data_IF_484660574311
#
_entry.id   IF_484660574311
#
_cell.length_a   1.000
_cell.length_b   1.000
_cell.length_c   1.000
_cell.angle_alpha   90.00
_cell.angle_beta   90.00
_cell.angle_gamma   90.00
#
_symmetry.space_group_name_H-M   'P 1'
#
loop_
_entity.id
_entity.type
_entity.pdbx_description
1 polymer ?
#
# COMPACT_ATOMS: atom_id res chain seq x y z
N UNK A 1 -18.07 -19.52 13.73
CA UNK A 1 -18.49 -20.29 11.90
C UNK A 1 -17.54 -18.87 11.14
N UNK A 2 -16.95 -19.64 10.12
CA UNK A 2 -16.53 -19.41 8.94
C UNK A 2 -16.79 -18.47 8.35
N UNK A 3 -16.78 -17.32 7.65
CA UNK A 3 -17.59 -16.40 7.06
C UNK A 3 -16.76 -16.79 5.23
N UNK A 4 -17.55 -17.15 4.68
CA UNK A 4 -17.64 -17.92 3.18
C UNK A 4 -18.76 -17.27 2.46
N UNK A 5 -18.26 -16.73 1.78
CA UNK A 5 -19.22 -15.94 0.48
C UNK A 5 -19.72 -17.32 -0.55
N UNK A 6 -21.12 -17.07 -0.51
CA UNK A 6 -22.03 -17.68 -1.00
C UNK A 6 -21.11 -17.93 -2.52
N UNK A 7 -21.67 -19.20 -3.64
CA UNK A 7 -21.22 -19.01 -4.83
C UNK A 7 -22.10 -18.05 -5.82
N UNK A 8 -23.01 -17.18 -5.27
CA UNK A 8 -23.49 -16.26 -6.14
C UNK A 8 -22.61 -15.21 -5.60
N UNK A 9 -22.35 -14.88 -4.68
CA UNK A 9 -21.38 -13.54 -4.44
C UNK A 9 -19.76 -13.90 -4.68
N UNK A 10 -19.10 -14.80 -5.16
CA UNK A 10 -18.15 -15.49 -5.50
C UNK A 10 -18.24 -14.92 -7.31
N UNK A 11 -19.24 -15.78 -7.58
CA UNK A 11 -19.87 -15.11 -9.18
C UNK A 11 -19.83 -13.98 -9.40
N UNK A 12 -20.58 -13.03 -8.40
CA UNK A 12 -20.08 -11.83 -8.47
C UNK A 12 -18.79 -10.80 -8.69
N UNK A 13 -18.28 -10.99 -7.23
CA UNK A 13 -16.49 -10.53 -7.57
C UNK A 13 -15.75 -11.16 -8.76
N UNK A 14 -15.69 -12.55 -9.05
CA UNK A 14 -15.22 -12.68 -10.03
C UNK A 14 -15.57 -11.76 -11.43
N UNK A 15 -16.75 -11.78 -11.79
CA UNK A 15 -17.63 -11.10 -12.69
C UNK A 15 -16.95 -9.51 -12.92
N UNK A 16 -17.32 -8.94 -11.49
CA UNK A 16 -16.62 -7.86 -11.48
C UNK A 16 -14.67 -7.70 -11.67
N UNK A 17 -14.26 -8.74 -11.33
CA UNK A 17 -12.86 -8.71 -11.66
C UNK A 17 -12.33 -8.88 -13.05
N UNK A 18 -12.97 -9.82 -13.76
CA UNK A 18 -13.25 -9.64 -15.31
C UNK A 18 -13.52 -8.36 -16.16
N UNK A 19 -14.57 -7.87 -15.59
CA UNK A 19 -14.83 -6.30 -16.40
C UNK A 19 -13.66 -5.51 -15.96
N UNK A 20 -13.26 -5.45 -15.01
CA UNK A 20 -12.52 -4.23 -14.12
C UNK A 20 -10.55 -4.62 -15.06
N UNK A 21 -9.67 -6.16 -14.87
CA UNK A 21 -8.49 -6.16 -15.34
C UNK A 21 -8.47 -7.69 -15.85
N UNK A 22 -9.79 -8.23 -16.59
CA UNK A 22 -9.61 -9.29 -16.85
C UNK A 22 -9.33 -9.55 -18.16
N UNK A 23 -9.06 -10.41 -19.12
CA UNK A 23 -8.65 -10.71 -20.70
C UNK A 23 -9.57 -9.46 -21.56
N UNK A 24 -8.64 -8.43 -22.42
CA UNK A 24 -9.04 -8.00 -23.32
C UNK A 24 -9.60 -8.33 -24.49
N UNK A 25 -10.76 -8.27 -25.39
CA UNK A 25 -10.74 -8.67 -26.87
C UNK A 25 -9.80 -8.57 -27.94
N UNK A 26 -9.30 -9.76 -28.15
CA UNK A 26 -8.22 -9.49 -29.29
C UNK A 26 -7.80 -8.50 -29.92
N UNK A 27 -9.19 -7.87 -30.69
CA UNK A 27 -9.10 -6.75 -31.43
C UNK A 27 -8.51 -5.77 -30.59
N UNK A 28 -8.96 -4.93 -29.43
CA UNK A 28 -8.89 -4.40 -28.73
C UNK A 28 -7.48 -4.31 -28.32
N UNK A 29 -6.94 -4.93 -27.48
CA UNK A 29 -5.35 -5.93 -26.90
C UNK A 29 -4.58 -5.36 -28.29
N UNK A 30 -4.70 -5.54 -29.61
CA UNK A 30 -3.53 -5.29 -30.60
C UNK A 30 -3.78 -3.79 -30.49
N UNK A 31 -5.06 -3.03 -30.99
CA UNK A 31 -5.31 -1.64 -30.66
C UNK A 31 -4.11 -0.82 -29.87
N UNK A 32 -4.63 -1.19 -28.71
CA UNK A 32 -4.00 -0.79 -27.19
C UNK A 32 -2.34 -1.27 -27.61
N UNK A 33 -2.10 -2.04 -27.72
CA UNK A 33 -0.45 -2.68 -27.29
C UNK A 33 0.27 -1.67 -29.28
N UNK A 34 -0.60 -1.77 -30.17
CA UNK A 34 -0.06 -1.15 -31.49
C UNK A 34 0.05 0.63 -30.96
N UNK A 35 -0.68 1.18 -29.93
CA UNK A 35 -0.66 2.82 -29.80
C UNK A 35 0.56 2.81 -28.66
N UNK A 36 0.47 1.44 -27.90
CA UNK A 36 2.06 1.66 -26.75
C UNK A 36 3.09 2.17 -27.32
N UNK A 37 3.61 0.77 -28.64
CA UNK A 37 4.51 0.49 -29.23
C UNK A 37 5.07 2.01 -29.74
N UNK A 38 3.73 2.48 -30.67
CA UNK A 38 4.25 3.96 -31.49
C UNK A 38 4.55 4.82 -30.33
N UNK A 39 3.88 4.67 -29.32
CA UNK A 39 4.33 6.16 -28.42
C UNK A 39 5.89 5.58 -27.53
N UNK A 40 6.28 4.56 -27.81
CA UNK A 40 7.34 3.73 -27.06
C UNK A 40 8.46 4.47 -28.02
N UNK A 41 8.36 4.15 -29.37
CA UNK A 41 9.06 4.46 -30.50
C UNK A 41 9.32 6.00 -30.74
N UNK A 42 8.15 6.91 -30.65
CA UNK A 42 8.26 8.29 -30.90
C UNK A 42 8.82 8.93 -29.80
N UNK A 43 9.15 8.75 -28.09
CA UNK A 43 10.00 9.06 -27.11
C UNK A 43 11.53 8.25 -26.88
N UNK A 44 11.37 7.56 -28.10
CA UNK A 44 13.26 6.88 -28.26
C UNK A 44 13.76 7.54 -29.08
N UNK A 45 13.45 7.91 -29.44
CA UNK A 45 13.98 8.92 -30.95
C UNK A 45 15.01 9.89 -30.06
N UNK A 46 16.10 9.15 -30.29
CA UNK A 46 17.37 10.05 -29.62
C UNK A 46 18.14 9.52 -28.12
N UNK A 47 17.89 8.42 -27.83
CA UNK A 47 18.78 7.48 -27.46
C UNK A 47 18.89 6.11 -27.87
N UNK A 48 19.84 5.45 -27.39
CA UNK A 48 20.33 4.19 -27.97
C UNK A 48 19.44 2.56 -27.45
N UNK A 49 19.05 1.74 -27.86
CA UNK A 49 17.74 1.34 -27.70
C UNK A 49 17.82 0.66 -26.51
N UNK A 50 17.23 0.89 -25.44
CA UNK A 50 17.66 0.50 -24.02
C UNK A 50 17.38 -1.13 -23.97
N UNK A 51 18.37 -1.98 -23.14
CA UNK A 51 18.30 -3.14 -23.11
C UNK A 51 17.45 -3.58 -22.19
N UNK A 52 15.89 -4.38 -22.18
CA UNK A 52 14.96 -4.47 -21.16
C UNK A 52 13.85 -3.88 -21.49
N UNK A 53 13.38 -3.52 -22.76
CA UNK A 53 11.82 -3.08 -22.96
C UNK A 53 10.99 -4.38 -23.79
N UNK A 54 9.82 -4.48 -22.63
CA UNK A 54 8.76 -5.86 -23.63
C UNK A 54 9.24 -5.29 -25.31
N UNK A 55 8.75 -6.51 -25.47
CA UNK A 55 8.17 -7.31 -27.12
C UNK A 55 6.62 -6.97 -27.31
N UNK A 56 6.12 -6.68 -28.23
CA UNK A 56 4.84 -6.78 -28.96
C UNK A 56 4.12 -8.01 -28.63
N UNK A 57 4.61 -9.39 -28.10
CA UNK A 57 4.12 -10.30 -28.30
C UNK A 57 4.25 -10.68 -26.51
N UNK A 58 4.95 -9.95 -25.94
CA UNK A 58 4.91 -9.68 -24.02
C UNK A 58 4.23 -8.66 -23.42
N UNK A 59 3.65 -7.83 -24.32
CA UNK A 59 2.86 -7.23 -24.10
C UNK A 59 1.01 -7.77 -24.31
N UNK A 60 0.96 -8.17 -25.62
CA UNK A 60 0.05 -9.02 -26.01
C UNK A 60 -0.43 -9.93 -24.77
N UNK A 61 0.63 -11.01 -24.84
CA UNK A 61 0.23 -12.12 -23.41
C UNK A 61 -0.23 -11.66 -22.15
N UNK A 62 0.29 -10.00 -21.55
CA UNK A 62 0.07 -9.10 -20.74
C UNK A 62 -1.52 -8.86 -20.61
N UNK A 63 -2.17 -8.33 -21.73
CA UNK A 63 -3.25 -8.52 -22.24
C UNK A 63 -4.55 -9.43 -21.71
N UNK A 64 -4.00 -10.46 -21.28
CA UNK A 64 -4.96 -11.73 -21.77
C UNK A 64 -4.15 -12.58 -19.86
N UNK A 65 -3.85 -12.26 -19.09
CA UNK A 65 -3.64 -12.77 -18.11
C UNK A 65 -4.96 -13.09 -17.09
N UNK A 66 -6.14 -13.92 -16.86
CA UNK A 66 -7.00 -14.13 -16.63
C UNK A 66 -6.78 -14.12 -14.48
N UNK A 67 -7.72 -13.29 -14.07
CA UNK A 67 -7.86 -13.50 -12.72
C UNK A 67 -7.99 -14.52 -11.87
N UNK A 68 -8.13 -15.45 -12.47
CA UNK A 68 -8.63 -17.26 -11.92
C UNK A 68 -7.23 -17.58 -11.90
N UNK A 69 -5.99 -17.38 -12.50
CA UNK A 69 -4.30 -17.68 -12.50
C UNK A 69 -4.01 -17.36 -11.76
N UNK A 70 -4.64 -16.15 -11.36
CA UNK A 70 -3.76 -15.29 -9.75
C UNK A 70 -4.73 -15.57 -8.71
N UNK A 71 -5.91 -16.39 -8.70
CA UNK A 71 -6.59 -17.09 -7.43
C UNK A 71 -7.20 -15.96 -6.64
N UNK A 72 -7.52 -15.05 -7.83
CA UNK A 72 -8.20 -13.63 -6.93
C UNK A 72 -9.38 -13.73 -5.70
N UNK A 73 -10.21 -15.09 -5.90
CA UNK A 73 -11.37 -15.18 -4.88
C UNK A 73 -10.78 -15.36 -3.52
N UNK A 74 -9.13 -16.46 -3.75
CA UNK A 74 -8.67 -16.42 -2.45
C UNK A 74 -8.06 -15.32 -1.77
N UNK A 75 -7.04 -14.75 -2.60
CA UNK A 75 -6.60 -13.18 -2.14
C UNK A 75 -8.08 -12.82 -1.38
N UNK A 76 -8.96 -12.44 -1.90
CA UNK A 76 -10.09 -11.49 -1.68
C UNK A 76 -10.30 -11.96 -0.70
N UNK A 77 -11.06 -13.21 -0.32
CA UNK A 77 -11.28 -13.52 0.87
C UNK A 77 -10.22 -13.70 2.49
N UNK A 78 -8.95 -13.86 2.02
CA UNK A 78 -7.84 -13.32 3.02
C UNK A 78 -8.06 -11.75 3.32
N UNK A 79 -7.98 -11.15 2.25
CA UNK A 79 -8.21 -9.24 2.42
C UNK A 79 -9.56 -9.09 3.82
N UNK A 80 -10.47 -9.62 3.20
CA UNK A 80 -12.08 -9.44 3.93
C UNK A 80 -12.08 -10.14 5.59
N UNK A 81 -11.41 -11.16 5.60
CA UNK A 81 -11.01 -11.81 6.71
C UNK A 81 -10.22 -10.61 7.91
N UNK A 82 -9.66 -10.03 6.92
CA UNK A 82 -8.80 -8.87 7.84
C UNK A 82 -9.18 -7.43 8.37
N UNK A 83 -10.38 -7.31 7.67
CA UNK A 83 -11.14 -6.44 7.85
C UNK A 83 -12.88 -5.82 9.06
N UNK A 84 -12.49 -4.75 10.03
CA UNK A 84 -13.46 -4.98 10.84
C UNK A 84 -14.87 -5.42 10.42
N UNK A 85 -15.65 -5.89 11.56
CA UNK A 85 -16.67 -7.04 11.17
C UNK A 85 -17.84 -6.33 10.53
N UNK A 86 -17.79 -5.30 11.17
CA UNK A 86 -18.98 -3.70 10.74
C UNK A 86 -18.82 -3.29 8.94
N UNK A 87 -17.76 -3.29 8.96
CA UNK A 87 -17.19 -3.16 7.20
C UNK A 87 -17.29 -4.07 6.18
N UNK A 88 -16.66 -5.78 6.80
CA UNK A 88 -17.07 -7.33 6.49
C UNK A 88 -18.81 -7.02 6.56
N UNK A 89 -19.65 -7.17 6.93
CA UNK A 89 -21.02 -6.63 6.92
C UNK A 89 -21.72 -6.16 6.11
N UNK A 90 -20.72 -4.70 6.20
CA UNK A 90 -21.52 -3.80 4.75
C UNK A 90 -21.20 -4.16 3.70
N UNK A 91 -20.01 -4.77 3.48
CA UNK A 91 -19.63 -4.91 2.16
C UNK A 91 -20.21 -6.73 1.43
N UNK A 92 -20.31 -7.39 2.33
CA UNK A 92 -21.32 -8.79 2.31
C UNK A 92 -22.39 -8.17 1.61
N UNK A 93 -23.41 -7.45 2.10
CA UNK A 93 -24.84 -7.05 1.98
C UNK A 93 -24.68 -6.78 0.18
N UNK A 94 -23.76 -5.76 0.00
CA UNK A 94 -23.60 -4.65 -1.05
C UNK A 94 -23.64 -5.79 -2.31
N UNK A 95 -22.29 -7.41 -2.17
CA UNK A 95 -22.37 -8.66 -2.93
C UNK A 95 -23.96 -9.22 -3.05
N UNK A 96 -24.21 -9.02 -1.75
CA UNK A 96 -25.51 -10.01 -1.68
C UNK A 96 -26.44 -9.60 -2.52
N UNK A 97 -26.78 -8.07 -2.79
CA UNK A 97 -27.40 -7.37 -3.64
C UNK A 97 -26.80 -7.40 -5.52
N UNK A 98 -25.88 -7.00 -5.79
CA UNK A 98 -25.45 -7.39 -6.79
C UNK A 98 -25.42 -8.83 -7.45
N UNK A 99 -25.78 -10.31 -6.07
CA UNK A 99 -25.93 -11.38 -6.96
C UNK A 99 -27.74 -11.56 -7.13
N UNK A 100 -27.91 -10.32 -6.63
CA UNK A 100 -30.20 -10.29 -7.18
C UNK A 100 -30.41 -9.52 -8.43
N UNK A 101 -30.88 -9.87 -9.21
CA UNK A 101 -31.87 -8.92 -10.40
C UNK A 101 -32.19 -7.55 -9.90
N UNK A 102 -33.13 -8.04 -9.00
CA UNK A 102 -33.58 -6.00 -8.85
C UNK A 102 -32.39 -4.93 -8.08
N UNK A 103 -31.42 -5.99 -6.92
CA UNK A 103 -30.31 -5.34 -6.30
C UNK A 103 -28.97 -5.07 -7.46
N UNK A 104 -28.98 -5.40 -8.78
CA UNK A 104 -28.35 -5.13 -9.41
C UNK A 104 -28.30 -4.22 -10.49
N UNK A 105 -30.33 -4.20 -10.45
CA UNK A 105 -30.83 -2.96 -10.81
C UNK A 105 -30.76 -1.69 -10.58
N UNK A 106 -31.23 -1.76 -8.90
CA UNK A 106 -31.24 -0.75 -8.18
C UNK A 106 -29.80 0.30 -8.21
N UNK A 107 -28.47 -0.44 -7.75
CA UNK A 107 -27.00 -0.66 -7.54
C UNK A 107 -26.84 0.35 -8.27
N UNK A 108 -26.54 -0.34 -9.36
CA UNK A 108 -25.50 0.00 -10.69
C UNK A 108 -26.64 0.86 -12.05
N UNK A 109 -27.60 0.96 -12.30
CA UNK A 109 -28.63 1.09 -13.10
C UNK A 109 -28.87 0.40 -14.19
N UNK A 110 -28.65 -0.86 -14.07
CA UNK A 110 -28.17 -1.88 -15.42
C UNK A 110 -29.03 -1.67 -16.52
N UNK A 111 -28.79 -2.20 -17.61
CA UNK A 111 -30.27 -2.26 -18.25
C UNK A 111 -31.00 -3.35 -18.39
N UNK A 112 -30.72 -4.51 -17.14
CA UNK A 112 -31.77 -5.97 -17.37
C UNK A 112 -31.54 -5.84 -16.19
N UNK A 113 -32.74 -6.32 -15.14
CA UNK A 113 -33.18 -6.75 -13.94
C UNK A 113 -32.85 -8.41 -13.59
N UNK A 114 -30.82 -8.31 -14.23
CA UNK A 114 -31.13 -9.69 -13.55
C UNK A 114 -29.40 -9.74 -12.81
N UNK A 115 -28.60 -10.84 -11.88
CA UNK A 115 -27.64 -10.78 -11.18
C UNK A 115 -26.50 -10.13 -12.00
N UNK A 116 -25.72 -9.20 -11.18
CA UNK A 116 -24.36 -8.91 -11.88
C UNK A 116 -23.83 -9.90 -12.65
N UNK A 117 -22.88 -11.23 -12.05
CA UNK A 117 -22.84 -12.27 -13.13
C UNK A 117 -23.22 -12.68 -14.14
N UNK A 118 -24.52 -11.84 -14.00
CA UNK A 118 -25.36 -13.02 -15.64
C UNK A 118 -25.70 -11.71 -16.66
N UNK A 119 -24.81 -10.39 -16.52
CA UNK A 119 -24.90 -9.63 -17.45
C UNK A 119 -23.57 -10.01 -18.06
N UNK A 120 -23.87 -9.31 -19.65
CA UNK A 120 -23.14 -9.15 -20.74
C UNK A 120 -21.40 -8.08 -20.31
N UNK A 121 -20.35 -8.79 -20.67
CA UNK A 121 -19.28 -8.00 -20.27
C UNK A 121 -19.45 -6.36 -20.75
N UNK A 122 -19.94 -6.00 -21.66
CA UNK A 122 -20.75 -4.29 -21.80
C UNK A 122 -21.61 -4.11 -21.13
N UNK A 123 -22.64 -4.57 -20.70
CA UNK A 123 -23.28 -4.48 -19.70
C UNK A 123 -22.68 -4.48 -18.32
N UNK A 124 -21.94 -5.09 -17.47
CA UNK A 124 -20.97 -5.05 -16.73
C UNK A 124 -20.52 -3.87 -16.61
N UNK A 125 -19.37 -3.41 -17.68
CA UNK A 125 -18.97 -2.04 -18.21
C UNK A 125 -19.92 -0.82 -17.92
N UNK A 126 -20.90 -0.78 -18.68
CA UNK A 126 -22.12 0.29 -18.31
C UNK A 126 -22.73 0.13 -16.78
N UNK A 127 -22.94 -0.96 -16.26
CA UNK A 127 -23.03 -0.73 -14.84
C UNK A 127 -21.99 -0.52 -13.70
N UNK A 128 -20.50 -0.58 -13.79
CA UNK A 128 -19.76 -0.18 -13.15
C UNK A 128 -19.57 1.28 -13.57
N UNK A 129 -19.39 1.72 -14.56
CA UNK A 129 -19.29 2.99 -15.45
C UNK A 129 -20.53 3.95 -14.64
N UNK A 130 -21.56 3.53 -14.15
CA UNK A 130 -23.50 3.58 -14.07
C UNK A 130 -22.76 4.24 -12.45
N UNK A 131 -22.10 3.72 -11.67
CA UNK A 131 -21.62 3.70 -10.19
C UNK A 131 -20.55 4.56 -10.02
N UNK A 132 -19.96 5.06 -10.86
CA UNK A 132 -19.14 6.42 -10.78
C UNK A 132 -19.49 7.36 -11.35
N UNK A 133 -20.56 7.41 -12.05
CA UNK A 133 -21.41 8.43 -12.46
C UNK A 133 -22.54 8.76 -11.30
N UNK A 134 -23.06 8.05 -10.47
CA UNK A 134 -24.26 8.16 -9.57
C UNK A 134 -24.28 9.70 -8.70
N UNK A 135 -25.23 9.97 -8.48
CA UNK A 135 -25.65 11.06 -7.78
C UNK A 135 -24.59 11.01 -6.40
N UNK A 136 -25.27 9.36 -5.76
CA UNK A 136 -24.59 9.58 -4.54
C UNK A 136 -23.66 9.16 -3.76
N UNK A 137 -22.67 9.89 -3.12
CA UNK A 137 -21.61 9.00 -2.87
C UNK A 137 -21.15 7.90 -2.09
N UNK A 138 -22.37 7.35 -1.20
CA UNK A 138 -21.96 5.80 -1.29
C UNK A 138 -22.00 4.57 -2.64
N UNK A 139 -22.85 5.12 -3.38
CA UNK A 139 -22.67 4.18 -4.70
C UNK A 139 -21.71 4.62 -5.52
N UNK A 140 -20.94 5.74 -5.58
CA UNK A 140 -19.93 6.13 -6.25
C UNK A 140 -18.77 5.32 -5.50
N UNK A 141 -18.33 5.51 -4.03
CA UNK A 141 -17.78 4.57 -3.50
C UNK A 141 -17.80 3.18 -3.36
N UNK A 142 -18.59 2.29 -4.28
CA UNK A 142 -18.41 0.74 -4.63
C UNK A 142 -17.43 1.00 -5.26
N UNK A 143 -17.94 1.35 -6.60
CA UNK A 143 -16.46 1.06 -7.48
C UNK A 143 -15.15 1.81 -7.25
N UNK A 144 -14.72 2.15 -6.67
CA UNK A 144 -13.40 2.64 -5.54
C UNK A 144 -13.22 1.27 -4.98
N UNK A 145 -13.94 0.96 -4.02
CA UNK A 145 -13.38 -0.40 -3.13
C UNK A 145 -13.36 -1.27 -4.28
N UNK A 146 -14.38 -1.83 -5.10
CA UNK A 146 -13.94 -2.70 -6.12
C UNK A 146 -13.00 -2.49 -6.83
N UNK A 147 -12.73 -1.74 -7.36
CA UNK A 147 -11.45 -1.35 -8.08
C UNK A 147 -10.02 -1.66 -7.86
N UNK A 148 -9.94 -1.00 -6.63
CA UNK A 148 -8.46 -0.74 -5.60
C UNK A 148 -8.17 -2.47 -5.06
N UNK A 149 -9.51 -3.01 -4.59
CA UNK A 149 -9.69 -4.67 -4.39
C UNK A 149 -9.01 -6.13 -5.29
N UNK A 150 -9.63 -5.45 -6.59
CA UNK A 150 -9.65 -6.20 -7.52
C UNK A 150 -8.19 -6.07 -7.96
N UNK A 151 -7.94 -4.93 -8.29
CA UNK A 151 -6.44 -4.46 -8.62
C UNK A 151 -5.32 -4.94 -8.11
N UNK A 152 -5.31 -4.70 -6.50
CA UNK A 152 -4.82 -5.17 -5.99
C UNK A 152 -4.70 -6.50 -5.50
N UNK A 153 -5.27 -7.59 -5.67
CA UNK A 153 -5.55 -8.97 -5.64
C UNK A 153 -5.16 -8.92 -6.77
N UNK A 154 -4.87 -8.82 -8.04
CA UNK A 154 -4.33 -9.32 -9.25
C UNK A 154 -2.52 -9.05 -9.41
N UNK A 155 -2.35 -7.53 -8.93
CA UNK A 155 -0.72 -7.31 -9.15
C UNK A 155 -0.09 -7.68 -7.95
N UNK A 156 -0.37 -7.87 -6.58
CA UNK A 156 0.29 -7.79 -5.54
C UNK A 156 0.54 -9.26 -5.23
N UNK A 157 0.44 -10.70 -6.08
CA UNK A 157 0.84 -11.87 -5.74
C UNK A 157 1.73 -11.82 -6.32
N UNK A 158 3.13 -12.76 -5.50
CA UNK A 158 3.98 -13.01 -6.12
C UNK A 158 4.03 -14.20 -6.81
N UNK A 159 2.54 -15.37 -6.94
CA UNK A 159 2.55 -16.42 -7.77
C UNK A 159 1.47 -16.61 -7.95
N UNK A 160 1.25 -17.47 -9.54
CA UNK A 160 0.23 -18.21 -9.87
C UNK A 160 -0.40 -19.16 -8.89
N UNK A 161 -1.41 -19.65 -9.52
CA UNK A 161 -2.09 -20.85 -8.58
C UNK A 161 -1.28 -22.17 -8.44
N UNK A 162 -0.52 -22.13 -10.32
CA UNK A 162 0.37 -22.79 -10.63
C UNK A 162 1.63 -23.00 -10.15
N UNK A 163 1.98 -22.01 -8.97
CA UNK A 163 3.84 -21.82 -8.77
C UNK A 163 4.63 -21.33 -9.41
N UNK A 164 4.15 -20.76 -10.95
CA UNK A 164 4.95 -19.65 -11.58
C UNK A 164 4.69 -18.24 -10.49
N UNK A 165 6.04 -17.61 -10.95
CA UNK A 165 6.30 -16.08 -10.81
C UNK A 165 4.91 -15.46 -11.61
N UNK A 166 4.01 -14.57 -11.09
CA UNK A 166 3.20 -13.82 -11.68
C UNK A 166 3.77 -13.02 -12.83
N UNK A 167 2.33 -13.51 -13.97
CA UNK A 167 3.14 -13.53 -15.63
C UNK A 167 3.30 -11.97 -15.66
N UNK A 168 2.06 -10.92 -14.91
CA UNK A 168 2.57 -9.45 -14.74
C UNK A 168 4.14 -9.05 -14.61
N UNK A 169 4.93 -9.59 -14.08
CA UNK A 169 5.50 -9.29 -12.97
C UNK A 169 7.06 -8.75 -13.95
N UNK A 170 7.00 -10.11 -15.00
CA UNK A 170 8.68 -9.54 -15.68
C UNK A 170 8.42 -8.02 -16.87
N UNK A 171 6.87 -8.48 -17.50
CA UNK A 171 7.11 -6.79 -18.47
C UNK A 171 6.57 -5.83 -17.66
N UNK A 172 6.44 -6.00 -16.07
CA UNK A 172 6.51 -4.72 -15.33
C UNK A 172 8.35 -4.44 -14.40
N UNK A 173 9.18 -5.32 -14.41
CA UNK A 173 10.02 -4.98 -14.62
C UNK A 173 10.33 -5.47 -13.29
N UNK A 174 9.94 -6.25 -12.41
CA UNK A 174 9.69 -6.75 -10.90
C UNK A 174 10.74 -7.67 -10.46
N UNK A 175 11.68 -7.48 -9.58
CA UNK A 175 13.50 -7.99 -9.87
C UNK A 175 13.78 -8.90 -8.58
N UNK A 176 12.79 -9.45 -7.62
CA UNK A 176 12.91 -10.40 -6.90
C UNK A 176 13.82 -10.09 -5.81
N UNK A 177 14.53 -11.25 -4.71
CA UNK A 177 15.16 -11.51 -3.61
C UNK A 177 16.65 -11.01 -3.96
N UNK A 178 17.76 -10.44 -3.68
CA UNK A 178 18.99 -10.44 -3.17
C UNK A 178 20.11 -10.38 -2.29
N UNK A 179 21.06 -10.34 -2.08
CA UNK A 179 22.40 -10.81 -1.15
C UNK A 179 23.14 -9.81 -0.37
N UNK A 180 24.05 -10.48 0.89
CA UNK A 180 24.38 -8.86 1.79
C UNK A 180 25.60 -8.67 1.98
N UNK A 181 26.22 -7.23 2.61
CA UNK A 181 27.84 -7.81 3.04
C UNK A 181 27.59 -6.63 3.57
N UNK A 182 29.47 -6.80 4.67
CA UNK A 182 29.81 -5.93 5.84
C UNK A 182 30.34 -4.48 6.07
N UNK A 183 30.65 -4.19 7.02
CA UNK A 183 31.52 -2.96 7.54
C UNK A 183 31.71 -2.85 9.26
N UNK A 184 32.33 -1.72 9.46
CA UNK A 184 32.99 -1.56 11.23
C UNK A 184 32.61 -0.90 12.30
N UNK A 185 32.97 -1.42 13.54
CA UNK A 185 32.53 -0.74 15.23
C UNK A 185 32.89 0.11 15.47
N UNK A 186 32.49 0.97 16.57
CA UNK A 186 30.83 1.01 17.77
C UNK A 186 31.30 2.24 18.52
N UNK A 187 30.49 2.18 20.09
CA UNK A 187 31.08 2.95 21.24
C UNK A 187 30.34 3.14 22.46
N UNK A 188 28.92 3.48 22.06
CA UNK A 188 28.17 4.28 23.63
C UNK A 188 26.92 3.19 23.75
N UNK A 189 26.37 3.42 24.98
CA UNK A 189 25.80 2.03 26.00
C UNK A 189 23.71 3.16 25.84
N UNK A 190 23.19 2.44 24.97
CA UNK A 190 21.47 3.24 24.94
C UNK A 190 20.72 2.02 25.20
N UNK A 191 19.10 2.53 25.04
CA UNK A 191 18.29 1.44 24.57
C UNK A 191 16.97 2.29 24.21
N UNK A 192 16.72 1.48 23.59
CA UNK A 192 15.20 2.08 22.51
C UNK A 192 14.13 1.23 22.82
N UNK A 193 12.64 1.56 23.03
CA UNK A 193 11.98 0.67 22.90
C UNK A 193 10.71 1.83 21.70
N UNK A 194 10.45 0.69 20.88
CA UNK A 194 9.65 0.45 19.54
C UNK A 194 8.15 -0.08 19.48
N UNK A 195 7.40 0.43 19.21
CA UNK A 195 5.96 -0.16 19.07
C UNK A 195 5.96 -0.72 18.10
N UNK A 196 6.58 -0.71 16.75
CA UNK A 196 6.70 -1.22 15.57
C UNK A 196 7.31 -2.78 16.11
N UNK A 197 7.26 -3.70 15.41
CA UNK A 197 7.78 -5.04 15.37
C UNK A 197 9.45 -4.79 14.27
N UNK A 198 10.46 -5.26 14.66
CA UNK A 198 11.36 -5.18 14.17
C UNK A 198 10.93 -5.84 12.70
N UNK A 199 10.73 -5.47 11.37
CA UNK A 199 11.16 -6.09 10.22
C UNK A 199 12.15 -5.94 9.10
N UNK A 200 13.38 -7.43 9.30
CA UNK A 200 14.39 -7.70 8.37
C UNK A 200 13.99 -7.50 7.39
N UNK A 201 15.30 -7.07 6.27
CA UNK A 201 14.82 -7.32 4.32
C UNK A 201 14.56 -8.39 4.26
N UNK A 202 15.00 -9.85 5.15
CA UNK A 202 15.43 -11.18 4.60
C UNK A 202 13.86 -11.57 4.68
N UNK A 203 12.82 -11.20 5.82
CA UNK A 203 11.44 -11.43 5.84
C UNK A 203 10.63 -10.65 5.26
N UNK A 204 11.23 -9.45 4.36
CA UNK A 204 10.10 -9.48 3.59
C UNK A 204 9.02 -9.84 2.45
N UNK A 205 7.99 -9.85 3.01
CA UNK A 205 7.46 -10.71 2.16
C UNK A 205 7.27 -10.62 0.88
N UNK A 206 7.31 -9.91 0.07
CA UNK A 206 6.95 -8.86 -1.07
C UNK A 206 5.27 -8.67 -1.88
N UNK A 207 4.72 -8.76 -0.27
CA UNK A 207 3.01 -8.85 -0.38
C UNK A 207 2.89 -7.24 0.08
N UNK A 208 2.27 -7.22 -1.10
CA UNK A 208 2.14 -5.12 -0.81
C UNK A 208 1.18 -5.04 0.78
N UNK A 209 0.08 -5.84 0.71
CA UNK A 209 -0.80 -6.01 1.61
C UNK A 209 -0.63 -6.14 2.82
N UNK A 210 0.43 -6.61 3.45
CA UNK A 210 1.15 -7.28 4.61
C UNK A 210 2.02 -5.93 4.61
N UNK A 211 2.93 -5.63 3.81
CA UNK A 211 3.76 -4.10 3.77
C UNK A 211 2.63 -2.99 4.02
N UNK A 212 1.73 -2.79 3.86
CA UNK A 212 0.64 -1.98 4.50
C UNK A 212 -0.08 -2.60 5.95
N UNK A 213 -0.12 -3.60 6.19
CA UNK A 213 -0.33 -3.66 7.58
C UNK A 213 0.52 -3.71 8.30
N UNK A 214 1.84 -3.69 8.07
CA UNK A 214 3.20 -3.96 8.68
C UNK A 214 3.70 -2.30 8.69
N UNK A 215 3.24 -1.48 7.74
CA UNK A 215 4.33 -0.16 8.24
C UNK A 215 3.17 1.11 8.06
N UNK A 216 1.78 0.60 7.86
CA UNK A 216 1.10 1.96 8.40
C UNK A 216 0.47 1.90 9.18
N UNK A 217 -0.47 2.66 9.88
CA UNK A 217 -1.05 3.13 11.12
C UNK A 217 -2.87 2.56 10.47
N UNK A 218 -3.76 1.80 10.73
CA UNK A 218 -4.66 1.20 10.47
C UNK A 218 -4.50 0.68 9.03
N UNK A 219 -3.53 -0.06 8.43
CA UNK A 219 -3.40 -0.49 7.44
C UNK A 219 -3.31 0.77 6.60
N UNK A 220 -2.91 2.13 6.39
CA UNK A 220 -3.46 3.11 5.52
C UNK A 220 -4.87 3.42 5.67
N UNK A 221 -5.94 2.97 6.26
CA UNK A 221 -7.18 3.21 6.21
C UNK A 221 -7.61 4.08 7.42
N UNK A 222 -6.71 4.83 7.90
CA UNK A 222 -7.33 6.13 8.87
C UNK A 222 -8.31 7.09 8.34
N UNK A 223 -9.21 6.97 8.45
CA UNK A 223 -9.93 8.33 7.44
C UNK A 223 -10.71 8.99 8.84
N UNK A 224 -11.30 10.18 8.41
CA UNK A 224 -12.07 11.07 8.91
C UNK A 224 -13.29 10.45 8.88
N UNK A 225 -14.33 10.92 10.39
CA UNK A 225 -15.81 10.29 10.38
C UNK A 225 -16.69 10.33 9.59
N UNK A 226 -16.75 11.64 8.41
CA UNK A 226 -17.07 11.16 7.39
C UNK A 226 -16.83 10.82 6.37
N UNK A 227 -15.38 9.77 6.29
CA UNK A 227 -14.51 9.94 4.90
C UNK A 227 -14.34 10.39 4.05
N UNK A 228 -14.11 12.01 4.34
CA UNK A 228 -13.91 12.80 2.89
C UNK A 228 -11.87 13.11 3.14
N UNK A 229 -11.96 12.71 4.27
CA UNK A 229 -10.40 11.83 4.01
C UNK A 229 -9.60 11.10 4.83
N UNK A 230 -8.24 10.46 4.06
CA UNK A 230 -7.93 9.08 4.63
C UNK A 230 -6.47 9.80 4.58
N UNK A 231 -5.41 9.19 5.86
CA UNK A 231 -4.51 9.58 6.22
C UNK A 231 -3.74 8.85 6.28
N UNK A 232 -2.59 8.77 5.49
CA UNK A 232 -1.47 8.08 5.38
C UNK A 232 -0.72 8.07 6.41
N UNK A 233 -0.42 7.78 7.35
CA UNK A 233 0.75 7.80 8.80
C UNK A 233 1.54 6.32 8.53
N UNK A 234 2.75 6.78 8.34
CA UNK A 234 4.00 5.41 8.50
C UNK A 234 4.13 5.04 10.03
N UNK A 235 4.23 3.49 10.32
CA UNK A 235 4.51 3.35 11.67
C UNK A 235 6.36 3.68 12.03
N UNK A 236 6.73 3.93 11.21
CA UNK A 236 8.28 3.73 11.93
C UNK A 236 8.66 5.37 10.93
N UNK A 237 10.51 5.60 11.45
CA UNK A 237 11.04 6.96 10.69
C UNK A 237 11.74 6.45 9.97
N UNK A 238 12.40 7.75 8.97
CA UNK A 238 12.60 7.98 7.71
C UNK A 238 13.87 8.50 8.12
N UNK A 239 14.37 8.50 6.90
CA UNK A 239 16.19 9.16 6.63
C UNK A 239 16.40 9.99 5.46
N UNK A 240 17.65 10.63 5.31
CA UNK A 240 17.53 11.82 4.18
C UNK A 240 17.20 12.07 2.74
N UNK A 241 18.19 12.24 1.86
CA UNK A 241 17.24 11.93 0.15
C UNK A 241 18.34 13.08 -0.49
N UNK A 242 18.69 12.51 -1.60
CA UNK A 242 19.77 13.00 -3.05
C UNK A 242 18.33 12.80 -4.16
N UNK A 243 18.50 13.72 -5.66
CA UNK A 243 17.92 13.61 -6.49
C UNK A 243 18.94 12.74 -7.57
N UNK A 244 20.19 12.41 -7.48
CA UNK A 244 21.27 12.72 -8.73
C UNK A 244 21.13 11.11 -9.20
N UNK A 245 20.10 10.15 -8.54
CA UNK A 245 20.09 8.57 -8.60
C UNK A 245 18.84 8.29 -9.19
N UNK A 246 17.73 9.63 -9.32
CA UNK A 246 16.34 8.96 -9.56
C UNK A 246 16.47 8.64 -11.18
N UNK A 247 15.69 7.64 -11.45
CA UNK A 247 15.18 6.91 -12.48
C UNK A 247 14.01 6.53 -13.02
N UNK A 248 12.80 7.37 -13.47
CA UNK A 248 11.66 7.87 -13.86
C UNK A 248 10.91 6.69 -14.85
N UNK A 249 10.27 5.59 -13.85
CA UNK A 249 9.48 4.85 -14.73
C UNK A 249 8.56 5.39 -15.63
N UNK A 250 8.32 4.84 -17.14
CA UNK A 250 7.31 4.90 -18.42
C UNK A 250 6.02 6.04 -17.75
N UNK A 251 5.56 5.63 -16.97
CA UNK A 251 4.53 6.55 -16.72
C UNK A 251 4.76 7.87 -16.22
N UNK A 252 5.98 8.03 -15.04
CA UNK A 252 6.64 9.42 -14.47
C UNK A 252 6.86 9.76 -15.59
N UNK A 253 7.75 9.68 -16.47
CA UNK A 253 8.02 10.27 -17.73
C UNK A 253 7.66 10.87 -18.81
N UNK A 254 6.43 9.24 -18.74
CA UNK A 254 5.23 10.45 -20.09
C UNK A 254 5.02 11.67 -18.90
N UNK A 255 4.18 11.60 -17.84
CA UNK A 255 4.02 12.89 -17.22
C UNK A 255 5.44 13.96 -17.02
N UNK A 256 6.43 13.49 -17.05
CA UNK A 256 7.27 14.63 -16.83
C UNK A 256 7.27 15.52 -18.41
N UNK A 257 7.59 14.75 -19.32
CA UNK A 257 7.44 14.64 -21.15
C UNK A 257 6.29 15.63 -21.05
N UNK A 258 4.97 15.34 -20.99
CA UNK A 258 4.08 16.23 -20.87
C UNK A 258 3.74 17.34 -20.53
N UNK A 259 4.28 17.73 -18.91
CA UNK A 259 4.71 18.71 -18.07
C UNK A 259 5.58 19.86 -19.11
N UNK A 260 6.71 19.32 -19.81
CA UNK A 260 7.94 19.82 -20.07
C UNK A 260 7.27 20.72 -21.61
N UNK A 261 6.22 19.71 -22.25
CA UNK A 261 5.69 20.34 -23.66
C UNK A 261 4.97 21.14 -23.41
N UNK A 262 4.06 21.44 -22.21
CA UNK A 262 3.19 22.57 -21.38
C UNK A 262 3.46 23.27 -21.02
N UNK A 263 4.92 23.70 -20.44
CA UNK A 263 5.92 24.75 -20.10
C UNK A 263 5.65 24.85 -18.74
N UNK A 264 5.23 23.68 -18.06
CA UNK A 264 5.22 23.65 -17.04
C UNK A 264 6.40 23.38 -15.92
N UNK A 265 6.59 23.99 -14.50
CA UNK A 265 7.93 24.01 -13.95
C UNK A 265 8.11 22.20 -13.58
N UNK A 266 9.18 21.74 -13.65
CA UNK A 266 9.54 19.95 -12.97
C UNK A 266 10.04 19.79 -12.87
N UNK A 267 10.60 19.23 -11.58
CA UNK A 267 11.98 18.54 -10.68
C UNK A 267 12.05 17.22 -10.14
N UNK A 268 13.02 16.54 -10.34
CA UNK A 268 12.91 15.12 -9.64
C UNK A 268 12.63 15.05 -8.34
N UNK A 269 12.11 14.24 -7.24
CA UNK A 269 11.58 14.48 -6.36
C UNK A 269 12.71 13.36 -5.59
N UNK A 270 13.70 14.04 -4.71
CA UNK A 270 14.99 13.05 -3.94
C UNK A 270 14.30 12.11 -3.34
N UNK A 271 15.43 10.82 -3.66
CA UNK A 271 14.82 9.65 -2.75
C UNK A 271 15.72 9.65 -2.05
N UNK A 272 15.64 8.76 -1.06
CA UNK A 272 16.36 8.07 0.13
C UNK A 272 17.13 6.58 -0.41
N UNK A 273 18.10 7.04 -1.40
CA UNK A 273 18.43 5.59 -2.13
C UNK A 273 20.29 5.33 -1.40
N UNK A 274 20.33 6.46 -0.80
CA UNK A 274 21.94 6.97 -0.90
C UNK A 274 22.93 7.11 -1.89
N UNK A 275 22.19 7.44 -2.96
CA UNK A 275 23.12 7.98 -4.18
C UNK A 275 22.61 6.56 -5.44
N UNK A 276 22.26 5.59 -4.72
CA UNK A 276 21.99 4.48 -6.07
C UNK A 276 20.43 4.28 -6.57
N UNK A 277 20.42 4.42 -7.69
CA UNK A 277 19.27 4.20 -8.66
C UNK A 277 18.65 3.06 -8.19
N UNK A 278 17.47 3.09 -7.75
CA UNK A 278 16.36 2.25 -6.64
C UNK A 278 15.06 2.11 -7.25
N UNK A 279 14.61 0.93 -7.85
CA UNK A 279 13.55 0.50 -8.75
C UNK A 279 12.47 -0.41 -7.78
N UNK A 280 12.93 -0.96 -6.23
CA UNK A 280 11.86 -2.12 -5.88
C UNK A 280 10.48 -2.01 -6.07
N UNK A 281 9.85 -0.74 -5.92
CA UNK A 281 8.55 -0.95 -6.12
C UNK A 281 7.44 -0.32 -4.61
N UNK A 282 8.70 -1.14 -3.65
CA UNK A 282 7.73 -0.91 -2.07
C UNK A 282 8.62 0.16 -1.60
N UNK A 283 8.67 0.74 -1.66
CA UNK A 283 9.61 2.21 -1.07
C UNK A 283 8.65 2.26 0.07
N UNK A 284 7.28 2.21 -0.34
CA UNK A 284 6.39 2.94 0.89
C UNK A 284 6.51 1.85 2.13
N UNK A 285 6.19 1.11 1.83
CA UNK A 285 6.15 -0.44 2.84
C UNK A 285 7.22 -0.95 2.94
N UNK A 286 8.02 -0.37 3.48
CA UNK A 286 9.44 -0.78 3.37
C UNK A 286 10.41 -1.08 2.80
N UNK A 287 11.53 -0.66 2.25
CA UNK A 287 12.40 -1.15 1.87
C UNK A 287 12.97 -2.50 1.62
N UNK A 288 12.76 -3.74 0.97
CA UNK A 288 13.27 -5.12 0.39
C UNK A 288 14.76 -4.94 0.34
N UNK A 289 15.21 -4.23 -0.19
CA UNK A 289 17.12 -4.08 -0.04
C UNK A 289 17.50 -3.66 1.12
N UNK A 290 16.75 -2.66 1.46
CA UNK A 290 17.66 -2.18 2.55
C UNK A 290 18.54 -0.64 2.20
N UNK A 291 18.21 -0.21 0.76
CA UNK A 291 19.11 1.06 -0.04
C UNK A 291 18.03 1.90 0.28
N UNK A 292 16.81 1.89 0.76
CA UNK A 292 15.74 3.26 1.22
C UNK A 292 16.32 3.62 2.68
N UNK A 293 17.17 4.51 3.22
CA UNK A 293 18.07 4.61 4.07
C UNK A 293 16.82 5.35 5.43
N UNK A 294 16.25 4.09 5.78
CA UNK A 294 14.89 4.16 6.72
C UNK A 294 16.06 4.25 8.22
N UNK A 295 15.47 4.19 9.21
CA UNK A 295 16.04 4.17 10.29
C UNK A 295 16.73 3.49 10.90
N UNK A 296 15.86 2.28 10.79
CA UNK A 296 16.47 0.69 11.04
C UNK A 296 18.01 0.73 10.18
N UNK A 297 18.39 1.03 9.05
CA UNK A 297 19.62 0.78 8.05
C UNK A 297 20.48 2.38 8.63
N UNK A 298 20.07 3.64 9.13
CA UNK A 298 20.60 4.69 9.41
C UNK A 298 20.94 4.31 10.82
N UNK A 299 20.22 5.67 11.70
CA UNK A 299 20.62 5.67 12.80
C UNK A 299 19.63 5.01 14.35
N UNK A 300 19.52 3.89 14.41
CA UNK A 300 19.01 2.75 15.18
C UNK A 300 19.95 1.92 14.58
N UNK A 301 20.58 1.59 13.17
CA UNK A 301 21.63 1.10 13.03
C UNK A 301 23.08 1.54 13.78
N UNK A 302 23.41 2.93 13.66
CA UNK A 302 24.12 3.50 14.41
C UNK A 302 24.02 3.82 15.54
N UNK A 303 22.94 3.22 16.16
CA UNK A 303 22.72 3.42 17.97
C UNK A 303 23.31 1.97 18.43
N UNK A 304 22.45 1.25 17.87
CA UNK A 304 22.74 -0.43 17.82
C UNK A 304 24.52 -0.75 18.11
N UNK A 305 25.05 -0.23 16.87
CA UNK A 305 26.12 -0.24 17.01
C UNK A 305 26.94 0.50 18.07
N UNK A 306 26.80 1.50 18.35
CA UNK A 306 27.11 2.65 19.69
C UNK A 306 26.75 1.18 20.74
N UNK A 307 25.61 0.49 20.96
CA UNK A 307 25.61 -0.19 21.90
C UNK A 307 24.15 -0.21 22.69
N UNK A 308 23.51 0.20 22.23
CA UNK A 308 21.92 0.50 22.33
C UNK A 308 21.51 -1.11 22.07
N UNK A 309 20.47 -0.92 23.06
CA UNK A 309 19.29 -2.45 23.14
C UNK A 309 18.08 -2.18 22.47
N UNK A 310 17.76 -2.83 22.23
CA UNK A 310 16.43 -2.57 21.72
C UNK A 310 14.90 -3.77 22.34
N UNK A 311 13.89 -3.02 22.34
CA UNK A 311 12.63 -3.71 22.62
C UNK A 311 11.56 -3.31 22.08
N UNK A 312 11.35 -4.10 20.78
CA UNK A 312 10.12 -4.04 19.62
C UNK A 312 9.06 -4.39 20.27
N UNK A 313 7.69 -4.02 19.19
CA UNK A 313 6.46 -4.48 19.80
C UNK A 313 5.75 -4.14 20.95
N UNK A 314 6.53 -2.81 21.38
CA UNK A 314 6.87 -2.65 23.04
C UNK A 314 5.59 -1.20 23.36
N UNK A 315 4.60 -1.17 23.06
CA UNK A 315 3.53 -0.18 23.55
C UNK A 315 4.19 0.76 25.04
N UNK A 316 4.47 1.38 25.09
CA UNK A 316 4.85 2.29 25.94
C UNK A 316 3.27 3.10 26.64
N UNK A 317 2.63 2.57 27.68
CA UNK A 317 1.69 3.28 28.44
C UNK A 317 1.25 4.09 28.72
N UNK A 318 2.76 4.69 29.77
CA UNK A 318 2.74 6.16 30.47
C UNK A 318 4.58 5.87 30.91
N UNK A 319 4.68 7.16 30.98
CA UNK A 319 5.76 7.89 31.83
C UNK A 319 6.08 7.74 33.23
N UNK A 320 6.54 7.00 33.86
CA UNK A 320 6.64 6.94 35.47
C UNK A 320 7.65 8.41 36.24
N UNK A 321 7.15 8.60 37.33
CA UNK A 321 7.70 9.52 37.97
C UNK A 321 8.73 9.53 39.33
N UNK A 322 9.57 10.32 40.41
CA UNK A 322 9.69 10.21 41.51
C UNK A 322 9.83 11.59 42.01
N UNK A 323 9.11 11.94 42.37
CA UNK A 323 8.40 14.13 42.51
C UNK A 323 8.78 13.97 41.27
N UNK A 324 9.08 15.19 40.42
CA UNK A 324 8.85 16.11 39.13
C UNK A 324 10.01 15.59 38.37
N UNK A 325 10.44 14.71 38.87
CA UNK A 325 11.34 14.14 37.86
C UNK A 325 10.81 12.81 37.04
N UNK A 326 11.81 12.80 35.69
CA UNK A 326 10.78 10.96 35.02
C UNK A 326 11.81 10.13 36.07
N UNK A 327 11.73 8.60 35.70
CA UNK A 327 12.18 7.93 36.34
C UNK A 327 12.06 6.68 35.78
N UNK A 328 11.41 6.58 34.71
CA UNK A 328 11.08 5.09 33.76
C UNK A 328 9.81 5.49 32.94
N UNK A 329 9.51 3.79 32.45
CA UNK A 329 8.24 4.30 31.97
C UNK A 329 7.60 2.76 32.39
N UNK A 330 6.65 2.57 32.12
CA UNK A 330 5.65 1.00 32.19
C UNK A 330 5.33 1.12 30.86
N UNK A 331 5.11 -0.19 30.13
CA UNK A 331 5.10 -0.71 28.73
C UNK A 331 4.26 -1.94 28.89
N UNK A 332 3.82 -2.47 27.93
CA UNK A 332 3.20 -4.02 27.44
C UNK A 332 3.85 -3.99 26.05
N UNK A 333 4.36 -5.55 26.30
CA UNK A 333 4.47 -5.87 25.02
C UNK A 333 3.99 -7.43 24.67
N UNK A 334 4.33 -8.24 24.04
CA UNK A 334 3.73 -9.22 23.43
C UNK A 334 2.01 -8.89 22.97
N UNK A 335 1.83 -8.59 22.21
CA UNK A 335 0.39 -7.58 22.20
C UNK A 335 -0.59 -7.40 23.30
N UNK A 336 0.21 -7.28 24.16
CA UNK A 336 -0.55 -6.47 25.51
C UNK A 336 -0.58 -7.91 26.40
N UNK A 337 -0.35 -8.82 26.44
CA UNK A 337 -0.04 -10.15 27.08
C UNK A 337 0.75 -10.09 28.53
N UNK A 338 2.15 -9.41 28.20
CA UNK A 338 2.91 -8.73 29.39
C UNK A 338 3.41 -7.18 29.40
N UNK A 339 3.65 -7.18 30.89
CA UNK A 339 3.41 -5.90 31.32
C UNK A 339 5.43 -5.63 31.68
N UNK A 340 5.60 -4.70 31.38
CA UNK A 340 7.47 -4.13 31.14
C UNK A 340 7.12 -2.62 32.06
N UNK A 341 8.54 -2.95 33.05
CA UNK A 341 8.93 -1.94 33.48
C UNK A 341 10.23 -1.54 33.19
N UNK A 342 10.50 -0.40 33.06
CA UNK A 342 11.89 0.47 32.07
C UNK A 342 12.27 1.00 33.56
N UNK A 343 13.55 1.00 34.37
CA UNK A 343 13.87 2.28 35.03
C UNK A 343 14.95 3.26 33.88
N UNK A 344 15.13 4.80 33.97
CA UNK A 344 15.67 5.01 33.40
C UNK A 344 15.75 6.54 34.31
N UNK A 345 17.28 6.76 33.90
CA UNK A 345 17.61 8.77 34.68
C UNK A 345 16.82 9.77 33.36
N UNK A 346 16.60 9.43 32.13
CA UNK A 346 16.29 10.32 31.18
C UNK A 346 15.23 9.42 30.45
N UNK A 347 13.92 10.36 29.77
CA UNK A 347 13.46 9.31 29.15
C UNK A 347 13.32 10.71 28.10
N UNK A 348 12.99 9.87 26.76
CA UNK A 348 13.12 10.87 25.72
C UNK A 348 11.80 10.45 24.62
N UNK A 349 10.57 11.19 24.78
CA UNK A 349 9.31 10.68 23.84
C UNK A 349 9.51 11.36 22.03
N UNK A 350 9.20 9.58 21.70
CA UNK A 350 9.61 10.38 19.87
C UNK A 350 8.34 9.31 19.33
N UNK A 351 7.33 8.86 19.66
CA UNK A 351 6.21 8.30 19.31
C UNK A 351 5.38 9.07 18.07
N UNK A 352 5.97 9.94 16.96
CA UNK A 352 5.58 10.82 15.94
C UNK A 352 4.61 11.40 16.44
N UNK A 353 4.03 12.35 15.63
CA UNK A 353 2.99 13.47 15.79
C UNK A 353 1.40 13.01 16.79
N UNK A 354 1.24 12.08 16.51
CA UNK A 354 0.25 11.64 16.60
C UNK A 354 0.27 10.47 18.43
N UNK A 355 0.96 9.91 18.52
CA UNK A 355 1.25 8.67 19.37
C UNK A 355 2.13 9.72 20.89
N UNK A 356 2.66 10.53 20.30
CA UNK A 356 3.52 11.69 21.29
C UNK A 356 2.73 12.19 22.29
N UNK A 357 1.65 13.15 21.70
CA UNK A 357 0.90 13.72 22.52
C UNK A 357 -0.11 12.87 23.46
N UNK A 358 -0.41 11.64 22.92
CA UNK A 358 -1.06 10.58 23.62
C UNK A 358 -0.57 10.09 24.57
N UNK A 359 0.74 9.76 24.64
CA UNK A 359 1.63 8.87 25.48
C UNK A 359 1.66 10.37 26.69
N UNK A 360 1.75 11.46 26.22
CA UNK A 360 2.25 12.47 27.63
C UNK A 360 0.70 13.21 28.21
N UNK A 361 -0.26 13.00 27.26
CA UNK A 361 -1.65 12.55 28.12
C UNK A 361 -1.76 11.60 29.21
N UNK A 362 -1.63 10.59 28.71
CA UNK A 362 -1.87 9.25 29.71
C UNK A 362 -0.51 9.28 30.88
N UNK A 363 -0.07 10.09 30.82
CA UNK A 363 1.53 10.04 31.50
C UNK A 363 0.92 11.43 32.70
N UNK A 364 -0.06 11.96 32.79
CA UNK A 364 -0.75 13.04 33.36
C UNK A 364 -0.15 14.61 33.10
N UNK A 365 0.48 14.75 31.54
CA UNK A 365 1.21 15.99 31.80
C UNK A 365 -0.54 17.37 31.44
N UNK A 366 -0.52 18.06 31.92
CA UNK A 366 -1.59 18.93 32.03
C UNK A 366 -0.85 20.55 31.19
N UNK A 367 0.14 20.30 30.55
CA UNK A 367 0.09 21.53 29.31
C UNK A 367 -0.84 21.42 28.60
N UNK A 368 -1.50 23.24 28.06
CA UNK A 368 -2.40 23.23 27.60
C UNK A 368 -2.26 22.91 25.99
N UNK A 369 -0.93 22.77 25.37
CA UNK A 369 -0.21 22.50 24.12
C UNK A 369 -0.35 21.36 23.99
N UNK A 370 -0.43 20.27 24.83
CA UNK A 370 -0.11 18.83 24.37
C UNK A 370 -1.73 18.45 23.48
N UNK A 371 -1.36 17.82 22.31
CA UNK A 371 -2.62 17.09 21.49
C UNK A 371 -3.24 18.51 20.49
N UNK A 372 -2.77 19.67 20.85
CA UNK A 372 -3.59 20.70 19.95
C UNK A 372 -2.44 21.04 18.92
N UNK A 373 -2.62 22.09 17.32
CA UNK A 373 -2.11 21.95 16.27
C UNK A 373 -1.65 21.05 15.42
N UNK A 374 -2.12 20.22 15.30
CA UNK A 374 -1.98 18.98 14.67
C UNK A 374 -2.10 19.86 13.29
N UNK A 375 -0.65 19.76 11.97
CA UNK A 375 -0.56 20.19 11.12
C UNK A 375 -0.32 18.53 10.02
N UNK A 376 -1.17 18.75 9.17
CA UNK A 376 -0.67 17.68 7.76
C UNK A 376 -0.86 18.04 6.55
N UNK A 377 0.01 17.27 5.62
CA UNK A 377 0.46 17.33 4.23
C UNK A 377 -0.54 17.21 3.14
N UNK A 378 -1.80 18.04 3.14
CA UNK A 378 -2.64 17.92 2.20
C UNK A 378 -2.29 16.96 0.56
N UNK A 379 -2.47 16.14 0.14
CA UNK A 379 -2.21 15.36 -1.01
C UNK A 379 -4.01 15.18 -1.80
N UNK A 380 -3.51 15.72 -3.38
CA UNK A 380 -4.83 14.82 -3.80
C UNK A 380 -4.69 14.08 -4.85
N UNK A 381 -4.80 13.30 -4.33
CA UNK A 381 -5.23 12.19 -5.39
C UNK A 381 -5.96 12.19 -6.85
N UNK A 382 -5.87 12.42 -7.98
CA UNK A 382 -6.73 12.20 -9.05
C UNK A 382 -6.80 11.06 -10.11
N UNK A 383 -7.70 10.63 -10.33
CA UNK A 383 -7.66 9.24 -11.15
C UNK A 383 -8.71 9.51 -12.53
N UNK A 384 -7.85 9.51 -13.61
CA UNK A 384 -9.05 9.60 -14.86
C UNK A 384 -8.92 8.20 -15.25
#
# INVERSE_FOLDING_TARGET
>A
MVLRLTDAQNATILAIAETIVGPLPDDVAKDIVSEHMDTVRNLSEGTDEAAGTPTEDELLATTQVHPRELGLLASVEVMLHKLPKDRWSEFEKVLYLLSTGWGTKVVTASARMVPFHKLTVSEREDALRNLTLSSFAKVRSLFQVFKALVSFCMFAKTRSVHGKLNPLWENLHYPGRPEEKKRPPRRHRVLVLEKAVYFHPADASFNELQGFWDHYESAALLTSEDLSMMLLAGSAWGGGVSAEAVLHNVPNQVLLDGAIKLGYPVEAVPQNTNGHVHECGFCTLGCPYGEKQGSHVTWLRDAADAGAKFVDGCYVDKVTYVKDAASGVEATVLNGSVRLVVKAKTVVCCAGSLHTPALLLRSGLSNPNIGRHLRLHPVKLTLH
#
